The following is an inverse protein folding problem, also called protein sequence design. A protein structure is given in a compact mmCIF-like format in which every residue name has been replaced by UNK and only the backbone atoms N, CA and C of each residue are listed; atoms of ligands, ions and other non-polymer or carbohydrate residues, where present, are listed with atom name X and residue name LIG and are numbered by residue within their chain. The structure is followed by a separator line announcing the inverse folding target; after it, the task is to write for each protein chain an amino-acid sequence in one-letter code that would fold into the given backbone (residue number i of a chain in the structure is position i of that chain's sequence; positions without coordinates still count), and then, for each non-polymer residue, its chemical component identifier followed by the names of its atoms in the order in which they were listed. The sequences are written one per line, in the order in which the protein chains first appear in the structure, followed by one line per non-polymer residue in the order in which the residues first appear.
data_IF_542166076993
#
_entry.id   IF_542166076993
#
_cell.length_a   1.000
_cell.length_b   1.000
_cell.length_c   1.000
_cell.angle_alpha   90.00
_cell.angle_beta   90.00
_cell.angle_gamma   90.00
#
_symmetry.space_group_name_H-M   'P 1'
#
loop_
_entity.id
_entity.type
_entity.pdbx_description
1 polymer ?
#
# COMPACT_ATOMS: atom_id res chain seq x y z
N UNK A 1 -1.79 10.67 -12.73
CA UNK A 1 -0.86 9.68 -11.92
C UNK A 1 -2.19 8.46 -11.90
N UNK A 2 -1.58 7.46 -12.89
CA UNK A 2 -2.41 6.24 -12.98
C UNK A 2 -1.42 5.25 -11.56
N UNK A 3 -2.61 5.57 -10.32
CA UNK A 3 -1.73 4.57 -9.07
C UNK A 3 -1.74 3.43 -8.91
N UNK A 4 -0.95 3.12 -7.92
CA UNK A 4 -0.10 1.32 -8.11
C UNK A 4 -1.69 0.85 -7.29
N UNK A 5 -1.27 -0.48 -8.20
CA UNK A 5 -2.37 -1.37 -7.59
C UNK A 5 -2.16 -2.24 -6.45
N UNK A 6 -2.57 -2.51 -5.95
CA UNK A 6 -2.62 -3.26 -4.69
C UNK A 6 -2.38 -4.87 -4.63
N UNK A 7 -2.03 -5.74 -4.58
CA UNK A 7 -1.57 -7.04 -4.95
C UNK A 7 -1.77 -8.15 -3.66
N UNK A 8 -1.70 -7.24 -2.15
CA UNK A 8 -1.82 -8.48 -1.48
C UNK A 8 -1.66 -7.32 -0.08
N UNK A 9 -2.26 -8.61 1.15
CA UNK A 9 -2.28 -7.89 2.05
C UNK A 9 -1.79 -8.74 3.66
N UNK A 10 -0.85 -7.99 4.19
CA UNK A 10 -0.34 -9.14 4.87
C UNK A 10 -0.62 -8.93 6.49
N UNK A 11 -0.81 -9.86 7.25
CA UNK A 11 -1.34 -9.16 8.84
C UNK A 11 -0.37 -10.00 9.88
N UNK A 12 0.82 -9.34 9.85
CA UNK A 12 1.75 -10.06 11.45
C UNK A 12 0.64 -10.26 12.64
N UNK A 13 0.30 -11.28 12.91
CA UNK A 13 -0.23 -11.69 14.27
C UNK A 13 0.76 -11.78 15.11
N UNK A 14 1.89 -11.68 14.83
CA UNK A 14 3.16 -11.90 16.34
C UNK A 14 3.83 -10.41 16.56
N UNK A 15 3.94 -9.62 15.80
CA UNK A 15 4.42 -8.23 15.61
C UNK A 15 3.15 -7.40 15.50
N UNK A 16 1.87 -7.61 15.77
CA UNK A 16 1.11 -6.85 15.87
C UNK A 16 0.66 -5.72 14.55
N UNK A 17 1.61 -6.02 13.31
CA UNK A 17 1.39 -5.10 11.95
C UNK A 17 0.49 -5.48 10.90
N UNK A 18 0.88 -4.12 10.33
CA UNK A 18 -0.16 -4.77 8.90
C UNK A 18 0.72 -3.91 7.91
N UNK A 19 0.42 -4.67 6.72
CA UNK A 19 1.12 -4.53 5.35
C UNK A 19 0.13 -4.62 4.45
N UNK A 20 0.77 -3.58 3.19
CA UNK A 20 0.41 -4.28 1.99
C UNK A 20 1.45 -4.09 1.20
N UNK A 21 1.28 -5.00 -0.54
CA UNK A 21 2.08 -5.45 -1.13
C UNK A 21 1.29 -4.11 -2.61
N UNK A 22 2.30 -3.38 -2.99
CA UNK A 22 1.42 -2.60 -4.26
C UNK A 22 2.98 -2.81 -5.42
N UNK A 23 2.50 -3.54 -6.51
CA UNK A 23 2.83 -3.64 -7.92
C UNK A 23 3.06 -1.87 -8.33
N UNK A 24 4.19 -1.33 -8.25
CA UNK A 24 4.55 -0.20 -9.40
C UNK A 24 4.95 -0.34 -10.96
N UNK A 25 3.65 0.04 -11.62
CA UNK A 25 3.87 -0.29 -12.55
C UNK A 25 5.14 0.44 -13.82
N UNK A 26 5.46 1.51 -12.89
CA UNK A 26 6.69 2.04 -13.86
C UNK A 26 8.02 1.20 -13.39
N UNK A 27 8.22 0.80 -12.18
CA UNK A 27 9.34 -0.27 -11.95
C UNK A 27 8.94 -1.35 -11.89
N UNK A 28 8.12 -1.62 -12.28
CA UNK A 28 7.76 -3.29 -12.54
C UNK A 28 8.09 -4.44 -11.21
N UNK A 29 8.56 -3.35 -10.05
CA UNK A 29 8.47 -4.35 -8.74
C UNK A 29 7.12 -4.07 -8.25
N UNK A 30 7.48 -5.37 -6.80
CA UNK A 30 6.95 -5.11 -5.77
C UNK A 30 7.33 -4.61 -4.44
N UNK A 31 6.60 -3.75 -4.06
CA UNK A 31 6.96 -3.04 -2.72
C UNK A 31 5.90 -3.47 -1.36
N UNK A 32 6.44 -3.79 -0.49
CA UNK A 32 5.52 -4.19 0.83
C UNK A 32 6.53 -2.75 1.54
N UNK A 33 4.67 -2.35 1.98
CA UNK A 33 4.54 -1.02 2.90
C UNK A 33 3.82 -1.53 4.19
N UNK A 34 4.61 -0.96 5.07
CA UNK A 34 4.01 -1.31 6.21
C UNK A 34 2.73 -0.18 6.31
N UNK A 35 1.62 -0.65 6.80
CA UNK A 35 0.39 0.70 7.49
C UNK A 35 0.47 0.62 8.73
N UNK A 36 0.28 2.38 9.41
CA UNK A 36 0.43 2.32 10.88
C UNK A 36 -1.05 1.95 11.36
N UNK A 37 -2.05 2.05 10.71
CA UNK A 37 -3.35 1.82 11.45
C UNK A 37 -3.96 1.00 11.08
N UNK A 38 -4.45 -0.44 11.54
CA UNK A 38 -5.50 -0.73 11.34
C UNK A 38 -6.54 -0.61 10.32
N UNK A 39 -7.33 0.70 10.70
CA UNK A 39 -8.50 1.22 10.22
C UNK A 39 -8.44 1.58 8.84
N UNK A 40 -7.36 1.95 8.89
CA UNK A 40 -6.49 2.24 6.90
C UNK A 40 -6.14 1.04 6.32
N UNK A 41 -5.85 0.01 6.94
CA UNK A 41 -4.92 -1.26 6.49
C UNK A 41 -6.48 -1.89 6.00
N UNK A 42 -7.44 -1.97 6.87
CA UNK A 42 -8.91 -2.84 6.63
C UNK A 42 -9.74 -2.32 5.59
N UNK A 43 -9.42 -0.71 5.39
CA UNK A 43 -10.17 0.05 4.19
C UNK A 43 -9.51 -0.32 2.50
N UNK A 44 -8.22 -0.75 3.01
CA UNK A 44 -7.57 -1.28 1.13
C UNK A 44 -8.01 -2.53 0.74
N UNK A 45 -8.63 -2.47 -0.41
CA UNK A 45 -8.71 -3.50 -1.27
C UNK A 45 -7.90 -3.90 -2.18
N UNK A 46 -7.72 -5.49 -1.79
CA UNK A 46 -6.75 -6.17 -2.68
C UNK A 46 -7.16 -5.66 -4.52
N UNK A 47 -6.79 -5.54 -5.76
CA UNK A 47 -6.90 -5.99 -7.01
C UNK A 47 -7.40 -3.98 -6.98
N UNK A 48 -7.20 -3.02 -6.18
CA UNK A 48 -7.50 -2.22 -6.53
C UNK A 48 -6.73 -1.15 -6.52
N UNK A 49 -6.88 0.02 -7.42
CA UNK A 49 -5.41 1.14 -7.31
C UNK A 49 -5.65 2.41 -6.25
N UNK A 50 -4.60 2.76 -6.06
CA UNK A 50 -4.27 3.93 -5.03
C UNK A 50 -3.54 4.75 -5.54
N UNK A 51 -3.49 6.10 -5.32
CA UNK A 51 -2.21 7.01 -4.92
C UNK A 51 -1.96 6.81 -3.76
N UNK A 52 -0.37 6.27 -3.75
CA UNK A 52 0.36 5.67 -1.83
C UNK A 52 1.53 6.58 -2.26
N UNK A 53 1.46 7.59 -1.17
CA UNK A 53 2.90 7.95 -0.69
C UNK A 53 3.14 7.51 0.12
N UNK A 54 4.56 7.23 0.07
CA UNK A 54 5.39 6.24 1.17
C UNK A 54 7.10 6.49 1.23
N UNK A 55 7.78 6.32 2.61
CA UNK A 55 8.75 6.81 2.69
C UNK A 55 9.30 5.81 3.28
N UNK A 56 11.33 5.88 3.47
CA UNK A 56 11.88 5.07 4.23
C UNK A 56 12.52 5.85 5.58
N UNK A 57 12.86 4.74 6.08
CA UNK A 57 13.48 5.68 7.66
C UNK A 57 14.69 4.64 7.86
N UNK A 58 15.51 5.62 7.21
CA UNK A 58 16.94 4.81 7.69
C UNK A 58 17.26 2.74 7.09
N UNK A 59 17.54 2.30 7.81
CA UNK A 59 17.36 0.74 7.29
C UNK A 59 15.98 0.14 7.54
N UNK A 60 14.82 0.65 7.90
CA UNK A 60 13.36 0.22 8.19
C UNK A 60 12.89 -0.39 6.72
N UNK A 61 12.00 -1.17 6.74
CA UNK A 61 10.93 -1.31 5.80
C UNK A 61 9.95 -0.28 5.60
N UNK A 62 10.00 0.26 4.09
CA UNK A 62 9.16 1.40 3.58
C UNK A 62 8.08 1.60 4.53
N UNK A 63 6.87 2.18 4.46
CA UNK A 63 5.88 2.59 5.15
C UNK A 63 4.74 3.76 4.52
N UNK A 64 3.42 3.56 4.53
CA UNK A 64 2.37 4.46 4.07
C UNK A 64 2.52 5.63 4.76
N UNK A 65 2.80 6.53 4.08
CA UNK A 65 2.70 7.93 4.55
C UNK A 65 1.32 8.50 4.44
N UNK A 66 0.82 8.31 3.42
CA UNK A 66 -0.12 8.73 2.65
C UNK A 66 -0.78 7.60 1.90
N UNK A 67 -2.36 7.30 1.44
CA UNK A 67 -3.18 6.41 0.85
C UNK A 67 -4.70 7.03 0.61
N UNK A 68 -4.41 7.70 -1.17
CA UNK A 68 -6.01 7.88 -1.42
C UNK A 68 -6.61 6.64 -2.38
N UNK A 69 -7.52 6.70 -2.50
CA UNK A 69 -8.91 6.13 -3.38
C UNK A 69 -8.30 6.52 -4.67
N UNK A 70 -7.49 5.93 -5.95
CA UNK A 70 -8.11 6.21 -7.20
C UNK A 70 -9.17 5.89 -8.39
N UNK A 71 -10.35 6.57 -7.49
CA UNK A 71 -11.22 6.27 -8.64
C UNK A 71 -11.59 6.48 -9.74
N UNK A 72 -11.29 5.66 -10.46
CA UNK A 72 -11.54 5.52 -12.05
C UNK A 72 -12.67 6.08 -12.54
N UNK A 73 -13.07 7.38 -12.60
CA UNK A 73 -14.38 7.86 -13.24
C UNK A 73 -14.28 6.90 -14.75
N UNK A 74 -15.06 5.90 -14.77
CA UNK A 74 -15.93 5.32 -15.90
C UNK A 74 -16.28 6.55 -16.88
N UNK A 75 -16.33 6.39 -17.52
CA UNK A 75 -16.82 7.04 -19.05
C UNK A 75 -17.84 5.69 -19.63
#
# INVERSE_FOLDING_TARGET
MEGVRVTDKIHSSYEGEYYIEIKSEEEKTLITLRVKSEEIWGLIKVGERYDVEYAWYGNEKAYVKSITYTKQYGE
#
